data_IF_227664291116
#
_entry.id   IF_227664291116
#
_cell.length_a   1.000
_cell.length_b   1.000
_cell.length_c   1.000
_cell.angle_alpha   90.00
_cell.angle_beta   90.00
_cell.angle_gamma   90.00
#
_symmetry.space_group_name_H-M   'P 1'
#
loop_
_entity.id
_entity.type
_entity.pdbx_description
1 polymer ?
#
# COMPACT_ATOMS: atom_id res chain seq x y z
N UNK A 1 -9.77 5.03 -3.37
CA UNK A 1 -9.10 3.93 -3.55
C UNK A 1 -9.79 2.83 -3.15
N UNK A 2 -10.35 2.70 -2.00
CA UNK A 2 -11.28 1.34 -1.43
C UNK A 2 -12.26 1.21 -2.81
N UNK A 3 -13.36 2.22 -3.02
CA UNK A 3 -14.21 1.79 -4.28
C UNK A 3 -13.94 1.64 -5.26
N UNK A 4 -12.86 1.83 -5.71
CA UNK A 4 -11.97 1.28 -6.74
C UNK A 4 -11.71 -0.54 -6.68
N UNK A 5 -10.97 -0.53 -5.68
CA UNK A 5 -10.99 -1.82 -5.32
C UNK A 5 -12.15 -2.86 -5.07
N UNK A 6 -13.21 -2.31 -4.55
CA UNK A 6 -14.57 -2.92 -4.72
C UNK A 6 -15.01 -3.43 -5.76
N UNK A 7 -14.73 -2.35 -6.73
CA UNK A 7 -15.41 -2.82 -8.16
C UNK A 7 -14.41 -3.64 -9.15
N UNK A 8 -13.51 -4.27 -8.45
CA UNK A 8 -12.59 -5.07 -9.27
C UNK A 8 -13.74 -6.46 -9.28
N UNK A 9 -13.78 -6.79 -10.52
CA UNK A 9 -14.31 -8.03 -10.43
C UNK A 9 -13.55 -9.70 -10.99
N UNK A 10 -12.03 -9.41 -11.27
CA UNK A 10 -11.36 -10.14 -10.92
C UNK A 10 -10.76 -11.16 -9.44
N UNK A 11 -11.12 -11.98 -9.84
CA UNK A 11 -10.73 -13.81 -9.04
C UNK A 11 -9.34 -13.12 -8.74
N UNK A 12 -9.08 -13.28 -6.97
CA UNK A 12 -7.94 -12.59 -6.26
C UNK A 12 -7.70 -14.27 -6.37
N UNK A 13 -6.33 -14.95 -6.68
CA UNK A 13 -5.25 -15.82 -6.05
C UNK A 13 -4.88 -15.92 -4.69
N UNK A 14 -5.51 -17.26 -4.08
CA UNK A 14 -5.03 -17.47 -2.73
C UNK A 14 -3.87 -17.41 -2.45
N UNK A 15 -2.74 -17.78 -3.21
CA UNK A 15 -1.83 -17.86 -3.36
C UNK A 15 -1.16 -16.25 -3.03
N UNK A 16 -1.71 -14.98 -3.97
CA UNK A 16 -1.01 -14.00 -3.43
C UNK A 16 -1.64 -13.27 -1.97
N UNK A 17 -2.96 -13.52 -1.62
CA UNK A 17 -3.58 -13.07 -0.18
C UNK A 17 -1.91 -13.91 0.54
N UNK A 18 -1.35 -14.79 0.59
CA UNK A 18 -1.00 -15.91 1.24
C UNK A 18 0.26 -15.17 1.13
N UNK A 19 0.82 -14.43 0.12
CA UNK A 19 1.78 -14.11 0.45
C UNK A 19 2.06 -12.73 0.64
N UNK A 20 1.03 -12.42 0.59
CA UNK A 20 0.89 -10.40 1.32
C UNK A 20 0.74 -11.12 3.12
N UNK A 21 0.17 -11.93 3.70
CA UNK A 21 -0.01 -11.95 4.77
C UNK A 21 1.45 -12.28 5.30
N UNK A 22 2.47 -13.22 4.91
CA UNK A 22 3.72 -13.23 5.13
C UNK A 22 4.64 -11.79 5.17
N UNK A 23 4.07 -11.23 3.79
CA UNK A 23 5.02 -9.94 4.05
C UNK A 23 4.72 -9.18 5.17
N UNK A 24 3.23 -9.12 5.51
CA UNK A 24 2.54 -8.30 6.69
C UNK A 24 3.03 -8.66 7.95
N UNK A 25 3.30 -10.30 7.98
CA UNK A 25 4.42 -11.05 9.08
C UNK A 25 5.44 -10.29 9.13
N UNK A 26 6.62 -10.72 8.01
CA UNK A 26 7.87 -9.63 8.21
C UNK A 26 8.13 -8.03 8.77
N UNK A 27 7.45 -7.41 7.94
CA UNK A 27 7.31 -5.98 8.39
C UNK A 27 6.91 -6.32 9.84
N UNK A 28 5.93 -7.18 10.50
CA UNK A 28 5.43 -6.67 11.80
C UNK A 28 7.00 -7.04 12.74
N UNK A 29 7.35 -8.71 12.16
CA UNK A 29 8.69 -8.79 13.17
C UNK A 29 9.86 -7.70 12.74
N UNK A 30 9.62 -7.39 11.65
CA UNK A 30 10.66 -5.73 11.61
C UNK A 30 10.61 -5.04 12.24
N UNK A 31 9.38 -4.42 12.61
CA UNK A 31 8.78 -3.07 13.32
C UNK A 31 9.31 -3.55 14.98
N UNK A 32 9.05 -4.67 15.31
CA UNK A 32 9.25 -5.45 16.52
C UNK A 32 10.34 -5.24 16.70
N UNK A 33 11.75 -5.67 15.70
CA UNK A 33 12.81 -6.18 16.71
C UNK A 33 13.24 -4.38 16.29
N UNK A 34 12.96 -3.60 15.66
CA UNK A 34 13.42 -2.00 15.63
C UNK A 34 13.31 -1.67 17.35
N UNK A 35 12.43 -2.12 18.15
CA UNK A 35 11.78 -1.33 19.77
C UNK A 35 13.07 -2.68 20.39
N UNK A 36 14.03 -3.65 19.84
CA UNK A 36 14.83 -4.20 20.62
C UNK A 36 14.11 -5.30 21.71
N UNK A 37 12.54 -5.38 21.11
CA UNK A 37 12.06 -6.47 21.83
C UNK A 37 12.00 -7.87 21.04
N UNK A 38 12.69 -9.19 21.03
CA UNK A 38 13.04 -10.49 20.70
C UNK A 38 11.27 -10.67 20.19
N UNK A 39 11.17 -11.15 18.87
CA UNK A 39 9.68 -11.63 18.37
C UNK A 39 9.01 -12.91 19.48
N UNK A 40 9.72 -13.83 19.70
CA UNK A 40 9.18 -14.87 20.47
C UNK A 40 8.71 -14.40 21.65
N UNK A 41 8.89 -13.11 22.83
CA UNK A 41 9.19 -12.52 23.63
C UNK A 41 7.40 -11.42 23.38
N UNK A 42 7.63 -11.23 22.41
CA UNK A 42 6.46 -9.94 22.36
C UNK A 42 5.30 -11.50 21.79
N UNK A 43 5.51 -12.41 21.37
CA UNK A 43 4.40 -13.09 21.09
C UNK A 43 3.87 -14.07 22.76
N UNK A 44 5.07 -14.04 23.24
CA UNK A 44 4.70 -14.18 24.81
C UNK A 44 3.80 -13.21 25.87
N UNK A 45 4.06 -11.91 25.55
CA UNK A 45 3.37 -10.83 26.41
C UNK A 45 2.00 -10.48 26.00
N UNK A 46 2.04 -10.77 24.56
CA UNK A 46 0.47 -10.29 23.95
C UNK A 46 -0.34 -11.75 23.96
N UNK A 47 0.13 -12.74 24.02
CA UNK A 47 -0.74 -13.86 23.73
C UNK A 47 -0.98 -14.59 22.78
N UNK A 48 -0.26 -13.91 21.70
CA UNK A 48 -0.44 -14.13 20.31
C UNK A 48 -0.04 -15.25 19.38
N UNK A 49 -0.34 -15.90 18.56
CA UNK A 49 0.49 -16.98 17.58
C UNK A 49 0.64 -16.43 16.53
N UNK A 50 1.57 -16.85 15.63
CA UNK A 50 1.92 -16.47 13.90
C UNK A 50 0.66 -16.89 13.32
N UNK A 51 0.33 -18.14 13.68
CA UNK A 51 -0.93 -18.61 13.15
C UNK A 51 -2.16 -17.28 13.05
N UNK A 52 -2.17 -16.66 14.27
CA UNK A 52 -3.72 -15.82 14.79
C UNK A 52 -3.36 -14.62 14.06
N UNK A 53 -2.11 -14.10 14.18
CA UNK A 53 -1.61 -12.68 13.04
C UNK A 53 -1.84 -13.50 11.74
N UNK A 54 -1.32 -14.28 10.87
CA UNK A 54 -1.58 -14.55 9.86
C UNK A 54 -3.21 -14.10 9.30
N UNK A 55 -4.26 -15.20 10.25
CA UNK A 55 -5.51 -15.18 10.21
C UNK A 55 -5.71 -13.62 9.98
N UNK A 56 -5.88 -13.25 10.91
CA UNK A 56 -5.88 -11.56 10.93
C UNK A 56 -5.70 -10.39 9.70
N UNK A 57 -4.09 -11.51 9.36
CA UNK A 57 -3.82 -10.50 8.20
C UNK A 57 -4.49 -11.00 6.99
N UNK A 58 -5.19 -11.53 6.80
CA UNK A 58 -6.15 -12.30 5.57
C UNK A 58 -6.96 -10.85 5.01
N UNK A 59 -7.82 -10.29 5.86
CA UNK A 59 -8.60 -9.65 5.43
C UNK A 59 -7.82 -8.14 4.96
N UNK A 60 -6.72 -7.73 5.27
CA UNK A 60 -6.03 -6.58 4.97
C UNK A 60 -5.17 -6.89 4.10
N UNK A 61 -4.71 -7.80 3.57
CA UNK A 61 -4.34 -8.50 2.76
C UNK A 61 -4.62 -8.45 1.49
N UNK A 62 -6.16 -9.53 1.66
CA UNK A 62 -6.75 -9.53 0.24
C UNK A 62 -7.50 -7.68 -0.38
N UNK A 63 -7.65 -7.14 0.48
CA UNK A 63 -7.83 -5.70 0.26
C UNK A 63 -6.70 -5.11 -0.23
N UNK A 64 -5.54 -4.99 0.20
CA UNK A 64 -3.91 -4.94 -0.19
C UNK A 64 -3.93 -5.55 -2.03
N UNK A 65 -3.88 -6.90 -2.28
CA UNK A 65 -3.72 -7.00 -3.37
C UNK A 65 -4.90 -6.49 -4.78
N UNK A 66 -6.39 -6.13 -3.68
CA UNK A 66 -7.01 -6.39 -4.73
C UNK A 66 -6.71 -4.89 -5.42
N UNK A 67 -6.05 -3.85 -4.30
CA UNK A 67 -5.68 -2.28 -4.57
C UNK A 67 -4.56 -2.79 -5.90
N UNK A 68 -3.61 -3.17 -5.31
CA UNK A 68 -2.46 -3.69 -6.65
C UNK A 68 -2.83 -4.01 -7.83
N UNK A 69 -3.90 -5.36 -7.60
CA UNK A 69 -4.36 -5.33 -8.99
C UNK A 69 -5.33 -4.34 -10.28
N UNK A 70 -5.90 -3.67 -9.34
CA UNK A 70 -6.99 -2.61 -9.61
C UNK A 70 -5.98 -1.24 -10.25
N UNK A 71 -4.51 -0.79 -9.31
CA UNK A 71 -3.88 0.09 -9.83
C UNK A 71 -2.82 -0.70 -11.31
N UNK A 72 -2.36 -2.04 -11.06
CA UNK A 72 -1.88 -2.55 -12.44
C UNK A 72 -2.90 -2.51 -13.91
N UNK A 73 -4.29 -2.88 -13.61
CA UNK A 73 -5.43 -2.95 -14.70
C UNK A 73 -5.17 -1.33 -15.07
N UNK A 74 -5.29 -0.33 -14.18
CA UNK A 74 -5.50 1.12 -14.73
C UNK A 74 -4.40 1.49 -15.17
N UNK A 75 -2.72 1.19 -15.22
CA UNK A 75 -1.90 1.21 -15.66
C UNK A 75 -2.43 0.91 -16.86
N UNK A 76 -2.06 -0.77 -17.17
CA UNK A 76 -1.95 -0.85 -18.60
C UNK A 76 -3.37 -0.31 -18.95
N UNK A 77 -4.60 0.19 -18.47
CA UNK A 77 -5.78 0.29 -19.30
C UNK A 77 -5.19 1.89 -20.08
N UNK A 78 -4.89 2.54 -19.27
CA UNK A 78 -3.86 3.87 -19.44
C UNK A 78 -3.28 4.22 -20.15
N UNK A 79 -2.34 3.51 -20.28
CA UNK A 79 -1.32 2.53 -21.29
C UNK A 79 -0.16 4.06 -20.21
N UNK A 80 -0.32 3.98 -18.55
CA UNK A 80 0.63 4.84 -17.86
C UNK A 80 2.20 4.25 -18.55
N UNK A 81 2.80 5.19 -18.56
CA UNK A 81 4.31 5.06 -18.81
C UNK A 81 5.13 6.00 -17.55
N UNK A 82 6.28 5.62 -17.50
CA UNK A 82 7.50 6.39 -16.82
C UNK A 82 8.58 7.03 -17.99
N UNK A 83 8.65 8.40 -17.70
CA UNK A 83 9.62 8.63 -18.92
C UNK A 83 11.29 8.26 -18.13
N UNK A 84 12.27 8.21 -19.18
CA UNK A 84 13.68 8.31 -18.36
C UNK A 84 13.63 9.75 -17.57
N UNK A 85 13.27 10.65 -18.25
CA UNK A 85 13.55 12.31 -17.49
C UNK A 85 12.15 11.95 -16.03
N UNK A 86 11.83 11.85 -16.04
CA UNK A 86 10.72 11.32 -14.75
C UNK A 86 11.31 10.44 -13.73
N UNK A 87 12.18 9.45 -14.25
CA UNK A 87 12.88 8.63 -13.37
C UNK A 87 14.02 9.41 -12.60
N UNK A 88 14.63 9.76 -14.10
CA UNK A 88 15.81 10.94 -13.04
C UNK A 88 15.52 11.99 -12.28
N UNK A 89 14.57 12.77 -12.74
CA UNK A 89 13.72 14.01 -11.84
C UNK A 89 13.05 12.73 -9.99
N UNK A 90 12.66 11.75 -10.49
CA UNK A 90 12.58 11.27 -9.06
C UNK A 90 13.42 10.80 -8.34
N UNK A 91 14.55 10.20 -8.72
CA UNK A 91 15.83 10.24 -7.67
C UNK A 91 16.81 11.12 -7.29
N UNK A 92 16.69 12.13 -8.23
CA UNK A 92 17.27 13.94 -7.79
C UNK A 92 16.15 14.28 -6.81
N UNK A 93 15.15 13.95 -6.80
CA UNK A 93 14.28 14.52 -5.58
C UNK A 93 14.07 13.91 -4.62
N UNK A 94 14.24 12.53 -4.42
CA UNK A 94 14.72 11.10 -3.06
C UNK A 94 16.20 11.69 -2.55
N UNK A 95 17.26 12.41 -3.64
CA UNK A 95 18.51 12.46 -3.08
C UNK A 95 18.84 13.71 -2.27
N UNK A 96 17.71 14.75 -2.40
CA UNK A 96 17.47 15.91 -1.80
C UNK A 96 16.55 15.96 -0.72
N UNK A 97 15.78 14.82 -0.36
CA UNK A 97 15.33 14.57 0.87
C UNK A 97 16.05 14.08 1.70
N UNK A 98 16.77 13.04 0.96
CA UNK A 98 17.47 12.03 2.27
C UNK A 98 18.88 12.69 2.49
N UNK A 99 19.18 13.73 1.67
CA UNK A 99 20.67 13.75 1.90
C UNK A 99 21.45 13.46 1.39
N UNK A 100 21.30 12.48 0.77
CA UNK A 100 22.18 11.41 -0.02
C UNK A 100 22.36 12.10 -1.78
N UNK A 101 23.29 11.14 -1.77
CA UNK A 101 23.42 11.40 -3.35
C UNK A 101 23.33 10.76 -4.71
N UNK A 102 22.98 10.97 -5.94
CA UNK A 102 21.69 10.73 -6.52
C UNK A 102 22.55 9.04 -7.22
N UNK A 103 23.78 8.81 -7.26
CA UNK A 103 24.22 7.65 -7.34
C UNK A 103 24.09 6.51 -6.05
N UNK A 104 24.08 6.82 -4.69
CA UNK A 104 23.71 6.32 -3.98
C UNK A 104 22.31 5.51 -3.81
N UNK A 105 21.27 6.71 -4.18
CA UNK A 105 19.79 6.34 -4.31
C UNK A 105 19.60 5.29 -5.11
N UNK A 106 20.53 5.62 -6.28
CA UNK A 106 20.11 4.36 -7.29
C UNK A 106 20.77 3.28 -7.11
N UNK A 107 21.64 3.12 -6.12
CA UNK A 107 22.19 1.29 -5.88
C UNK A 107 20.95 0.72 -4.99
N UNK A 108 20.58 1.39 -4.15
CA UNK A 108 19.32 1.14 -2.91
C UNK A 108 18.09 0.67 -4.23
N UNK A 109 17.95 1.42 -5.19
CA UNK A 109 16.67 1.51 -5.64
C UNK A 109 16.78 1.39 -7.13
N UNK A 110 16.38 0.54 -7.28
CA UNK A 110 16.26 0.14 -9.70
C UNK A 110 15.55 1.05 -10.03
N UNK A 111 15.75 1.53 -11.18
CA UNK A 111 15.09 2.13 -12.12
C UNK A 111 13.69 1.60 -12.31
N UNK A 112 13.53 -0.02 -12.43
CA UNK A 112 12.22 -0.33 -12.45
C UNK A 112 11.38 -0.29 -11.36
N UNK A 113 11.57 -0.38 -10.05
CA UNK A 113 11.09 0.13 -8.86
C UNK A 113 10.70 1.67 -8.93
N UNK A 114 11.53 2.67 -9.27
CA UNK A 114 10.84 3.85 -9.18
C UNK A 114 10.39 4.35 -10.51
N UNK A 115 10.52 3.35 -11.70
CA UNK A 115 9.23 3.81 -12.75
C UNK A 115 7.93 2.95 -12.57
N UNK A 116 7.54 1.81 -11.69
CA UNK A 116 6.32 1.61 -10.99
C UNK A 116 5.84 2.43 -10.23
N UNK A 117 6.85 2.92 -9.33
CA UNK A 117 6.25 4.03 -7.95
C UNK A 117 6.03 5.55 -8.61
N UNK A 118 5.92 5.67 -10.12
CA UNK A 118 5.64 6.74 -10.80
C UNK A 118 4.78 6.57 -11.22
N UNK A 119 4.18 5.50 -12.25
CA UNK A 119 2.96 4.45 -12.85
C UNK A 119 1.69 4.74 -11.60
N UNK A 120 1.98 4.39 -10.63
CA UNK A 120 1.22 4.11 -9.47
C UNK A 120 0.53 5.32 -9.00
N UNK A 121 1.69 6.13 -8.86
CA UNK A 121 1.12 7.78 -8.57
C UNK A 121 0.54 8.83 -9.81
N UNK A 122 1.02 8.41 -10.78
CA UNK A 122 0.09 8.78 -12.09
C UNK A 122 -1.48 8.46 -11.98
N UNK A 123 -1.30 6.92 -11.86
CA UNK A 123 -2.76 6.57 -11.76
C UNK A 123 -3.27 6.40 -10.67
N UNK A 124 -2.58 7.15 -9.52
CA UNK A 124 -3.50 7.46 -8.37
C UNK A 124 -4.16 9.06 -8.79
N UNK A 125 -3.26 9.69 -9.22
CA UNK A 125 -3.90 11.29 -10.30
C UNK A 125 -4.78 11.43 -10.54
N UNK A 126 -4.84 10.20 -11.76
CA UNK A 126 -5.98 9.68 -12.54
C UNK A 126 -7.55 9.63 -12.05
N UNK A 127 -7.36 8.66 -10.94
CA UNK A 127 -8.85 8.62 -10.40
C UNK A 127 -8.84 9.70 -9.24
N UNK A 128 -8.52 9.96 -8.88
CA UNK A 128 -8.42 10.76 -7.93
C UNK A 128 -9.45 12.23 -8.81
N UNK A 129 -8.69 12.74 -9.85
CA UNK A 129 -9.11 13.38 -10.74
C UNK A 129 -10.40 12.87 -11.35
N UNK A 130 -10.90 12.09 -11.76
CA UNK A 130 -11.94 11.57 -12.10
C UNK A 130 -13.12 10.66 -10.78
N UNK A 131 -12.48 11.15 -9.73
CA UNK A 131 -13.87 11.09 -8.50
C UNK A 131 -14.28 12.05 -8.05
N UNK A 132 -15.65 11.78 -8.47
CA UNK A 132 -17.08 13.05 -8.00
C UNK A 132 -16.72 12.72 -6.39
N UNK A 133 -16.14 13.72 -5.40
CA UNK A 133 -16.51 13.71 -4.15
C UNK A 133 -18.21 13.87 -3.76
N UNK A 134 -18.56 12.65 -3.56
CA UNK A 134 -19.78 12.73 -3.18
C UNK A 134 -19.74 13.37 -1.77
N UNK A 135 -19.91 14.59 -1.42
CA UNK A 135 -20.32 15.15 0.03
C UNK A 135 -20.69 14.07 0.73
N UNK A 136 -19.83 14.09 2.11
CA UNK A 136 -20.83 13.16 3.48
C UNK A 136 -21.89 13.19 3.75
N UNK A 137 -22.69 11.92 3.23
CA UNK A 137 -24.31 12.61 4.37
C UNK A 137 -23.78 13.03 5.18
N UNK A 138 -24.39 14.12 5.77
CA UNK A 138 -24.67 14.32 7.06
C UNK A 138 -25.26 13.44 7.75
N UNK A 139 -24.52 12.97 9.03
CA UNK A 139 -25.61 11.67 9.89
C UNK A 139 -25.72 12.88 11.24
N UNK A 140 -26.43 13.90 11.12
CA UNK A 140 -26.96 14.69 11.79
C UNK A 140 -28.04 14.77 11.79
N UNK A 141 -28.55 14.01 13.03
CA UNK A 141 -30.08 13.87 13.65
C UNK A 141 -30.56 12.39 13.80
N UNK A 142 -29.74 12.60 14.92
CA UNK A 142 -30.27 11.69 16.15
C UNK A 142 -29.55 11.71 17.67
N UNK A 143 -30.17 13.35 18.44
CA UNK A 143 -29.39 13.54 19.65
C UNK A 143 -30.20 15.14 19.89
N UNK A 144 -31.44 14.72 19.88
CA UNK A 144 -32.51 15.71 20.33
C UNK A 144 -34.15 15.09 20.02
N UNK A 145 -33.93 13.87 20.93
CA UNK A 145 -34.83 13.55 21.98
C UNK A 145 -35.10 12.62 23.07
N UNK A 146 -34.53 13.07 23.70
CA UNK A 146 -34.28 12.84 25.44
C UNK A 146 -34.28 14.05 26.47
N UNK A 147 -35.64 14.50 26.29
CA UNK A 147 -35.65 15.39 27.69
C UNK A 147 -37.48 14.98 27.85
#
# INVERSE_FOLDING_TARGET
>A
MEQVAANLTAEVPDAMVEAQCHQFLENNKAQIAQYGIPYEQYLQMTGLTEEKILEDAKEPALRQVRMDLAMTAIIEAEKIEATEAEVEKEYADMAEKYGMDVETVKKYLTADVVSDQIKSQKAIRIVTASATVAAPEEKAEEAEKAE
#
